data_IF_987661533295
#
_entry.id   IF_987661533295
#
_cell.length_a   1.000
_cell.length_b   1.000
_cell.length_c   1.000
_cell.angle_alpha   90.00
_cell.angle_beta   90.00
_cell.angle_gamma   90.00
#
_symmetry.space_group_name_H-M   'P 1'
#
loop_
_entity.id
_entity.type
_entity.pdbx_description
1 polymer ?
#
# COMPACT_ATOMS: atom_id res chain seq x y z
N UNK A 1 11.82 -6.45 -15.96
CA UNK A 1 11.44 -5.26 -15.63
C UNK A 1 10.28 -5.66 -14.42
N UNK A 2 10.57 -5.69 -12.84
CA UNK A 2 9.50 -6.25 -12.02
C UNK A 2 8.52 -7.12 -12.53
N UNK A 3 9.01 -8.01 -13.10
CA UNK A 3 7.95 -9.50 -13.90
C UNK A 3 6.95 -9.61 -12.55
N UNK A 4 6.60 -9.87 -11.74
CA UNK A 4 5.81 -10.42 -10.36
C UNK A 4 5.18 -9.27 -10.13
N UNK A 5 5.55 -8.25 -10.19
CA UNK A 5 4.37 -6.96 -9.71
C UNK A 5 3.46 -7.26 -9.54
N UNK A 6 2.57 -7.36 -8.05
CA UNK A 6 0.88 -7.18 -8.35
C UNK A 6 0.50 -9.14 -8.66
N UNK A 7 1.83 -10.01 -8.15
CA UNK A 7 1.53 -11.65 -8.99
C UNK A 7 1.67 -12.12 -7.80
N UNK A 8 0.35 -13.19 -7.47
CA UNK A 8 0.17 -14.05 -6.10
C UNK A 8 1.14 -15.25 -6.31
N UNK A 9 1.25 -15.34 -4.88
CA UNK A 9 2.56 -16.57 -4.61
C UNK A 9 2.46 -17.77 -5.15
N UNK A 10 1.22 -18.00 -5.73
CA UNK A 10 1.15 -19.59 -6.45
C UNK A 10 1.30 -19.33 -8.23
N UNK A 11 0.77 -18.19 -8.49
CA UNK A 11 1.00 -17.74 -9.98
C UNK A 11 2.40 -17.37 -10.27
N UNK A 12 3.43 -16.58 -8.88
CA UNK A 12 4.34 -16.29 -8.85
C UNK A 12 5.59 -17.72 -9.21
N UNK A 13 5.36 -18.80 -8.17
CA UNK A 13 5.83 -19.31 -8.45
C UNK A 13 6.11 -20.42 -9.32
N UNK A 14 4.69 -20.54 -10.40
CA UNK A 14 4.70 -21.02 -11.62
C UNK A 14 5.48 -20.33 -12.69
N UNK A 15 5.38 -19.19 -12.56
CA UNK A 15 5.94 -18.48 -13.29
C UNK A 15 7.62 -18.47 -13.63
N UNK A 16 8.05 -18.41 -11.92
CA UNK A 16 9.48 -18.78 -11.85
C UNK A 16 10.07 -19.89 -12.33
N UNK A 17 9.37 -21.30 -11.99
CA UNK A 17 9.67 -22.52 -12.56
C UNK A 17 10.17 -22.89 -14.50
N UNK A 18 9.05 -21.99 -14.65
CA UNK A 18 8.92 -21.64 -16.18
C UNK A 18 10.17 -21.12 -16.50
N UNK A 19 10.70 -19.50 -15.94
CA UNK A 19 11.66 -19.02 -16.42
C UNK A 19 12.74 -20.01 -15.78
N UNK A 20 13.08 -20.72 -15.26
CA UNK A 20 14.53 -21.61 -14.90
C UNK A 20 14.35 -22.78 -16.21
N UNK A 21 13.17 -23.27 -16.70
CA UNK A 21 12.62 -24.56 -17.72
C UNK A 21 13.60 -23.68 -18.82
N UNK A 22 13.11 -22.41 -19.36
CA UNK A 22 13.89 -21.77 -20.07
C UNK A 22 15.23 -21.67 -19.87
N UNK A 23 15.52 -20.91 -18.78
CA UNK A 23 17.16 -21.11 -18.95
C UNK A 23 17.70 -22.39 -19.17
N UNK A 24 17.39 -23.65 -18.61
CA UNK A 24 17.74 -24.94 -19.09
C UNK A 24 17.76 -25.02 -20.05
N UNK A 25 17.23 -24.93 -21.24
CA UNK A 25 16.81 -24.40 -22.83
C UNK A 25 18.09 -23.64 -23.39
N UNK A 26 18.97 -22.77 -22.39
CA UNK A 26 20.02 -22.09 -22.91
C UNK A 26 19.78 -20.47 -22.96
N UNK A 27 18.42 -20.09 -22.65
CA UNK A 27 18.00 -18.66 -22.85
C UNK A 27 18.47 -18.14 -21.28
N UNK A 28 19.18 -17.35 -21.67
CA UNK A 28 19.49 -16.54 -21.13
C UNK A 28 18.95 -15.11 -20.37
N UNK A 29 18.53 -15.08 -19.52
CA UNK A 29 17.48 -14.21 -18.13
C UNK A 29 18.08 -13.00 -17.74
N UNK A 30 17.09 -12.44 -17.92
CA UNK A 30 18.00 -11.05 -16.66
C UNK A 30 16.44 -10.48 -16.25
N UNK A 31 16.90 -10.45 -14.72
CA UNK A 31 15.23 -9.73 -14.14
C UNK A 31 15.71 -8.65 -13.68
N UNK A 32 15.15 -7.56 -13.24
CA UNK A 32 15.51 -6.30 -12.67
C UNK A 32 13.71 -6.38 -11.64
N UNK A 33 14.40 -6.27 -10.15
CA UNK A 33 13.43 -6.59 -9.30
C UNK A 33 14.37 -6.28 -7.76
N UNK A 34 13.02 -5.75 -7.09
CA UNK A 34 13.08 -5.04 -5.67
C UNK A 34 13.36 -6.42 -4.69
N UNK A 35 12.91 -7.24 -4.85
CA UNK A 35 12.21 -8.41 -4.17
C UNK A 35 13.97 -9.67 -4.56
N UNK A 36 14.65 -9.13 -4.45
CA UNK A 36 15.79 -10.66 -4.48
C UNK A 36 16.06 -11.73 -4.08
N UNK A 37 15.38 -11.89 -3.12
CA UNK A 37 14.93 -12.93 -2.29
C UNK A 37 14.10 -13.36 -2.88
N UNK A 38 13.12 -13.54 -3.64
CA UNK A 38 12.14 -14.44 -4.19
C UNK A 38 13.10 -15.24 -5.48
N UNK A 39 14.45 -15.06 -6.09
CA UNK A 39 14.99 -15.49 -7.33
C UNK A 39 15.88 -16.40 -6.46
N UNK A 40 15.99 -16.50 -4.64
CA UNK A 40 17.26 -17.31 -4.36
C UNK A 40 17.52 -19.03 -4.63
N UNK A 41 16.24 -19.41 -4.90
CA UNK A 41 16.34 -21.12 -5.62
C UNK A 41 16.53 -21.07 -7.16
N UNK A 42 16.24 -20.02 -8.22
CA UNK A 42 15.92 -19.60 -9.71
C UNK A 42 17.17 -18.86 -10.06
N UNK A 43 17.66 -18.18 -9.76
CA UNK A 43 18.98 -17.07 -10.21
C UNK A 43 20.15 -17.67 -9.87
N UNK A 44 21.31 -17.76 -11.28
CA UNK A 44 22.63 -17.86 -11.03
C UNK A 44 23.31 -16.79 -10.45
N UNK A 45 22.95 -15.47 -10.61
CA UNK A 45 23.61 -14.43 -9.83
C UNK A 45 22.92 -13.42 -9.87
N UNK A 46 23.40 -12.84 -8.71
CA UNK A 46 22.84 -11.58 -7.87
C UNK A 46 23.27 -10.09 -8.47
N UNK A 47 22.86 -8.94 -9.18
CA UNK A 47 23.93 -7.93 -9.14
C UNK A 47 23.26 -6.71 -8.42
N UNK A 48 23.83 -5.81 -7.94
CA UNK A 48 23.26 -4.60 -7.56
C UNK A 48 23.46 -3.16 -8.47
N UNK A 49 22.58 -2.55 -8.71
CA UNK A 49 22.61 -1.36 -9.50
C UNK A 49 23.12 0.01 -8.38
N UNK A 50 23.97 0.52 -8.46
CA UNK A 50 24.44 1.81 -7.56
C UNK A 50 24.95 2.22 -8.37
N UNK A 51 24.93 3.73 -8.09
CA UNK A 51 25.57 4.82 -8.95
C UNK A 51 26.42 4.67 -10.17
N UNK A 52 25.30 4.10 -11.01
CA UNK A 52 25.40 3.65 -12.48
C UNK A 52 26.21 2.24 -12.41
N UNK A 53 26.94 1.35 -11.32
CA UNK A 53 27.88 0.76 -11.56
C UNK A 53 27.14 -0.79 -10.79
N UNK A 54 27.52 -1.59 -11.49
CA UNK A 54 27.20 -3.09 -11.34
C UNK A 54 27.90 -3.56 -10.28
N UNK A 55 27.23 -4.30 -9.04
CA UNK A 55 28.08 -4.97 -7.98
C UNK A 55 27.68 -6.42 -7.58
N UNK A 56 28.28 -7.76 -8.12
CA UNK A 56 27.86 -9.08 -7.36
C UNK A 56 27.72 -8.64 -6.06
N UNK A 57 26.20 -9.31 -6.17
CA UNK A 57 25.79 -9.80 -4.18
C UNK A 57 25.99 -11.06 -4.00
N UNK A 58 26.63 -11.36 -2.89
CA UNK A 58 27.04 -12.94 -2.44
C UNK A 58 26.22 -13.22 -1.69
N UNK A 59 25.40 -12.38 -0.80
CA UNK A 59 24.34 -13.02 0.10
C UNK A 59 23.05 -12.15 -0.36
N UNK A 60 22.08 -12.66 -1.02
CA UNK A 60 20.72 -11.41 -1.18
C UNK A 60 19.88 -11.08 -0.32
N UNK A 61 20.23 -12.25 0.94
CA UNK A 61 18.67 -12.32 1.77
C UNK A 61 18.27 -11.47 2.72
N UNK A 62 17.10 -11.16 2.21
CA UNK A 62 16.38 -10.53 2.70
C UNK A 62 15.29 -11.26 3.29
N UNK A 63 15.00 -11.15 4.40
CA UNK A 63 14.05 -12.54 5.41
C UNK A 63 12.85 -12.29 4.94
N UNK A 64 11.78 -12.96 4.49
CA UNK A 64 10.34 -13.18 4.39
C UNK A 64 9.87 -12.36 5.88
N UNK A 65 9.73 -11.32 6.25
CA UNK A 65 8.99 -10.59 7.14
C UNK A 65 7.35 -11.06 7.54
N UNK A 66 7.69 -11.97 8.63
CA UNK A 66 6.22 -11.47 9.45
C UNK A 66 6.17 -10.30 9.91
N UNK A 67 4.51 -9.37 9.82
CA UNK A 67 4.61 -8.29 10.81
C UNK A 67 4.81 -8.41 11.58
N UNK A 68 5.46 -7.95 12.11
CA UNK A 68 5.29 -7.52 14.15
C UNK A 68 4.57 -6.42 14.12
N UNK A 69 3.61 -6.66 14.66
CA UNK A 69 3.09 -6.02 15.53
C UNK A 69 3.55 -4.68 16.40
N UNK A 70 3.43 -3.47 16.58
CA UNK A 70 3.57 -2.85 17.67
C UNK A 70 2.72 -2.81 18.84
N UNK A 71 3.35 -2.68 19.77
CA UNK A 71 2.87 -3.28 21.23
C UNK A 71 1.55 -1.82 21.34
N UNK A 72 0.22 -1.91 20.67
CA UNK A 72 -0.93 -0.75 21.25
C UNK A 72 -1.62 -1.40 22.38
N UNK A 73 -1.60 -0.52 23.10
CA UNK A 73 -2.80 -0.56 24.15
C UNK A 73 -3.98 0.18 23.74
N UNK A 74 -4.07 0.77 22.45
CA UNK A 74 -5.81 1.56 22.48
C UNK A 74 -6.71 0.83 21.86
N UNK A 75 -7.54 0.79 21.99
CA UNK A 75 -8.46 -0.59 21.20
C UNK A 75 -9.63 0.45 20.87
N UNK A 76 -9.19 1.52 20.75
CA UNK A 76 -10.89 2.48 20.19
C UNK A 76 -11.25 2.00 18.42
N UNK A 77 -11.92 1.70 18.50
CA UNK A 77 -12.88 1.81 17.13
C UNK A 77 -13.42 2.42 16.71
N UNK A 78 -12.54 2.24 15.26
CA UNK A 78 -13.00 3.24 14.03
C UNK A 78 -13.77 2.78 12.82
N UNK A 79 -13.72 1.87 12.73
CA UNK A 79 -14.39 1.04 11.94
C UNK A 79 -15.37 -0.66 12.82
N UNK A 80 -16.97 0.04 12.24
CA UNK A 80 -17.40 -1.55 12.19
C UNK A 80 -18.04 -1.89 11.12
N UNK A 81 -17.83 -3.21 10.64
CA UNK A 81 -18.45 -3.74 9.58
C UNK A 81 -19.89 -5.05 10.23
N UNK A 82 -20.99 -4.86 9.49
CA UNK A 82 -22.35 -5.40 10.07
C UNK A 82 -22.84 -6.17 8.74
N UNK A 83 -23.00 -7.45 9.05
CA UNK A 83 -23.51 -8.33 7.61
C UNK A 83 -23.61 -7.88 6.79
N UNK A 84 -21.61 -7.57 6.25
CA UNK A 84 -21.00 -7.52 5.29
C UNK A 84 -20.71 -8.62 4.24
N UNK A 85 -21.66 -8.42 2.63
CA UNK A 85 -21.63 -9.47 1.66
C UNK A 85 -21.16 -8.25 0.80
N UNK A 86 -19.95 -8.99 0.06
CA UNK A 86 -19.09 -8.46 -1.04
C UNK A 86 -19.16 -8.99 -1.73
N UNK A 87 -19.76 -8.64 -3.12
CA UNK A 87 -19.62 -9.86 -4.41
C UNK A 87 -18.97 -9.05 -5.55
N UNK A 88 -19.07 -9.95 -6.79
CA UNK A 88 -18.06 -9.91 -8.18
C UNK A 88 -18.52 -10.39 -8.99
N UNK A 89 -19.89 -10.29 -9.69
CA UNK A 89 -19.83 -11.09 -10.43
C UNK A 89 -21.08 -11.82 -9.89
N UNK A 90 -21.03 -13.20 -10.00
CA UNK A 90 -21.75 -14.14 -9.22
C UNK A 90 -20.94 -14.57 -8.26
N UNK A 91 -19.35 -14.78 -8.31
CA UNK A 91 -18.75 -14.78 -7.18
C UNK A 91 -18.52 -14.20 -5.65
N UNK A 92 -18.84 -14.51 -4.46
CA UNK A 92 -18.52 -13.88 -3.56
C UNK A 92 -16.79 -14.07 -2.70
N UNK A 93 -16.78 -12.68 -2.57
CA UNK A 93 -15.59 -12.20 -2.50
C UNK A 93 -15.24 -12.14 -0.43
N UNK A 94 -16.47 -11.69 -0.26
CA UNK A 94 -16.12 -11.42 1.59
C UNK A 94 -17.80 -11.86 1.67
N UNK A 95 -17.95 -12.34 3.06
CA UNK A 95 -18.78 -12.37 4.25
C UNK A 95 -18.76 -11.95 5.48
N UNK A 96 -18.86 -10.97 5.99
CA UNK A 96 -18.73 -10.72 7.49
C UNK A 96 -19.76 -10.73 8.14
N UNK A 97 -20.21 -11.29 9.07
CA UNK A 97 -21.24 -10.68 10.36
C UNK A 97 -20.98 -9.73 11.34
N UNK A 98 -19.92 -9.78 11.63
CA UNK A 98 -19.33 -8.51 12.57
C UNK A 98 -17.75 -8.41 13.33
N UNK A 99 -17.29 -7.40 12.49
CA UNK A 99 -16.15 -7.03 12.47
C UNK A 99 -15.55 -5.98 12.90
N UNK A 100 -14.46 -4.94 13.92
CA UNK A 100 -14.31 -4.03 14.39
C UNK A 100 -12.82 -4.09 13.55
N UNK A 101 -12.53 -2.53 13.49
CA UNK A 101 -11.38 -2.09 13.07
C UNK A 101 -10.66 -1.27 13.82
N UNK A 102 -9.33 -1.06 14.64
CA UNK A 102 -9.23 -0.45 15.37
C UNK A 102 -8.24 1.48 15.53
N UNK A 103 -8.41 2.17 15.64
CA UNK A 103 -7.53 3.05 15.07
C UNK A 103 -5.85 2.85 15.59
N UNK A 104 -5.60 3.68 14.68
CA UNK A 104 -4.02 3.39 14.50
C UNK A 104 -3.68 2.83 12.89
N UNK A 105 -2.15 1.87 12.68
CA UNK A 105 -1.97 1.70 11.74
C UNK A 105 -2.29 0.21 11.20
N UNK A 106 -3.32 -0.05 10.44
CA UNK A 106 -3.72 -1.42 10.24
C UNK A 106 -3.05 -2.03 8.70
N UNK A 107 -2.10 -3.08 8.81
CA UNK A 107 -2.14 -4.41 7.78
C UNK A 107 -3.13 -4.92 7.12
N UNK A 108 -3.70 -5.03 5.77
CA UNK A 108 -4.91 -5.94 5.54
C UNK A 108 -3.91 -6.52 4.53
N UNK A 109 -4.04 -8.22 4.48
CA UNK A 109 -3.51 -9.41 4.03
C UNK A 109 -4.45 -9.90 3.09
N UNK A 110 -3.51 -10.77 2.45
CA UNK A 110 -5.17 -12.07 1.80
C UNK A 110 -4.45 -12.07 0.63
N UNK A 111 -4.63 -13.56 -0.32
CA UNK A 111 -4.57 -13.90 -1.62
C UNK A 111 -4.76 -13.26 -2.54
N UNK A 112 -4.46 -13.16 -3.84
CA UNK A 112 -4.66 -11.92 -4.40
C UNK A 112 -6.57 -12.90 -5.09
N UNK A 113 -7.72 -11.45 -5.11
CA UNK A 113 -8.71 -11.90 -5.77
C UNK A 113 -9.39 -12.26 -4.52
N UNK A 114 -8.89 -12.00 -3.51
CA UNK A 114 -10.07 -12.39 -1.88
C UNK A 114 -10.99 -11.09 -1.54
N UNK A 115 -10.79 -9.83 -2.60
CA UNK A 115 -11.34 -8.64 -2.09
C UNK A 115 -10.65 -7.65 -0.96
N UNK A 116 -9.55 -7.48 -1.55
CA UNK A 116 -8.94 -6.70 -0.60
C UNK A 116 -9.02 -4.98 -1.41
N UNK A 117 -8.78 -4.55 -2.23
CA UNK A 117 -9.06 -3.57 -2.94
C UNK A 117 -10.94 -3.79 -3.11
N UNK A 118 -11.42 -4.31 -3.31
CA UNK A 118 -13.23 -4.56 -2.97
C UNK A 118 -13.41 -4.01 -1.51
N UNK A 119 -13.11 -4.55 -0.85
CA UNK A 119 -12.84 -3.44 1.00
C UNK A 119 -12.65 -2.35 1.24
N UNK A 120 -11.64 -2.06 0.50
CA UNK A 120 -11.16 -0.65 0.78
C UNK A 120 -12.26 0.39 -0.21
N UNK A 121 -12.54 0.11 -1.13
CA UNK A 121 -13.56 0.64 -2.66
C UNK A 121 -14.90 0.20 -1.06
N UNK A 122 -15.31 -0.73 -0.72
CA UNK A 122 -16.64 -0.48 -0.12
C UNK A 122 -16.94 0.79 1.19
N UNK A 123 -15.72 0.22 1.86
CA UNK A 123 -15.26 1.25 3.13
C UNK A 123 -15.91 2.47 2.46
N UNK A 124 -14.94 3.38 1.27
CA UNK A 124 -15.00 4.47 0.79
C UNK A 124 -16.45 4.78 0.10
N UNK A 125 -17.45 3.98 -0.14
CA UNK A 125 -18.23 4.02 -1.28
C UNK A 125 -18.16 3.95 -2.45
N UNK A 126 -16.69 3.49 -2.91
CA UNK A 126 -17.29 2.99 -4.35
C UNK A 126 -17.42 2.57 -5.05
N UNK A 127 -17.47 1.16 -3.98
CA UNK A 127 -18.22 -0.15 -4.35
C UNK A 127 -19.55 -0.38 -3.52
N UNK A 128 -20.60 -1.01 -4.16
CA UNK A 128 -21.18 -1.69 -3.18
C UNK A 128 -21.36 -2.63 -3.03
N UNK A 129 -22.08 -2.85 -1.98
CA UNK A 129 -21.81 -4.04 -1.01
C UNK A 129 -23.52 -4.18 0.07
N UNK A 130 -23.72 -5.12 0.52
CA UNK A 130 -24.70 -5.67 0.83
C UNK A 130 -24.30 -5.32 2.60
N UNK A 131 -25.21 -4.97 3.68
CA UNK A 131 -24.87 -4.97 5.22
C UNK A 131 -24.90 -3.33 5.62
N UNK A 132 -24.19 -3.20 6.43
CA UNK A 132 -23.90 -1.77 7.24
C UNK A 132 -21.92 -1.52 7.54
N UNK A 133 -21.15 -0.42 7.18
CA UNK A 133 -20.40 -0.10 7.46
C UNK A 133 -20.76 1.11 8.38
N UNK A 134 -20.15 1.42 9.68
CA UNK A 134 -20.13 2.28 10.59
C UNK A 134 -18.44 3.10 11.04
N UNK A 135 -18.55 4.29 10.92
CA UNK A 135 -17.41 5.32 10.97
C UNK A 135 -17.54 5.88 12.17
N UNK A 136 -16.76 5.81 12.75
CA UNK A 136 -16.66 6.52 14.13
C UNK A 136 -18.32 6.55 15.17
N UNK A 137 -18.86 5.33 14.44
CA UNK A 137 -20.31 4.67 15.55
C UNK A 137 -21.42 5.06 14.13
N UNK A 138 -21.03 6.97 13.26
CA UNK A 138 -21.66 6.60 11.88
C UNK A 138 -21.96 5.95 11.31
N UNK A 139 -23.71 5.14 10.79
CA UNK A 139 -23.54 4.57 9.17
C UNK A 139 -23.10 5.42 8.35
N UNK A 140 -22.31 4.89 7.09
CA UNK A 140 -21.28 4.96 6.18
C UNK A 140 -22.29 5.48 5.43
N UNK A 141 -22.80 6.55 4.76
CA UNK A 141 -23.08 7.23 3.80
C UNK A 141 -22.02 7.85 2.60
N UNK A 142 -22.48 7.76 1.28
CA UNK A 142 -22.07 8.51 0.23
C UNK A 142 -22.31 9.80 0.27
N UNK A 143 -21.23 10.62 0.57
CA UNK A 143 -21.74 12.29 0.78
C UNK A 143 -20.32 13.06 0.78
N UNK A 144 -20.27 14.78 0.44
CA UNK A 144 -18.98 14.99 0.81
C UNK A 144 -18.92 14.92 2.04
N UNK A 145 -19.24 15.21 3.15
CA UNK A 145 -18.39 15.18 4.51
C UNK A 145 -17.95 13.53 4.52
N UNK A 146 -18.57 12.55 4.30
CA UNK A 146 -17.39 11.17 4.40
C UNK A 146 -15.90 11.06 3.39
N UNK A 147 -16.24 11.81 2.12
CA UNK A 147 -14.81 12.40 1.61
C UNK A 147 -13.68 13.20 2.17
N UNK A 148 -14.04 14.06 3.04
CA UNK A 148 -13.15 14.87 3.93
C UNK A 148 -13.12 14.13 5.15
N UNK A 149 -13.41 13.07 5.61
CA UNK A 149 -12.82 12.35 6.78
C UNK A 149 -12.42 11.22 6.10
N UNK A 150 -12.24 10.40 4.96
CA UNK A 150 -12.10 9.25 4.75
C UNK A 150 -11.66 9.72 3.42
N UNK A 151 -10.29 9.25 2.86
CA UNK A 151 -9.50 9.13 1.65
C UNK A 151 -9.30 8.01 1.28
N UNK A 152 -8.56 7.85 0.05
CA UNK A 152 -8.38 6.42 -0.77
C UNK A 152 -7.04 6.72 -1.50
N UNK A 153 -5.94 6.34 -1.38
CA UNK A 153 -4.98 5.68 -2.18
C UNK A 153 -5.66 4.90 -3.49
N UNK A 154 -6.01 5.04 -4.65
CA UNK A 154 -6.08 4.28 -5.79
C UNK A 154 -4.66 3.82 -6.34
N UNK A 155 -4.98 2.38 -6.59
CA UNK A 155 -3.42 1.50 -7.23
C UNK A 155 -2.98 2.03 -8.45
N UNK A 156 -3.75 2.57 -9.10
CA UNK A 156 -3.41 3.00 -10.42
C UNK A 156 -3.37 4.91 -9.72
N UNK A 157 -2.01 5.39 -9.93
CA UNK A 157 -2.05 6.89 -9.66
C UNK A 157 -2.50 7.96 -11.03
N UNK A 158 -2.99 7.58 -12.11
CA UNK A 158 -2.98 8.58 -12.97
C UNK A 158 -4.40 8.46 -12.84
N UNK A 159 -5.09 7.35 -12.10
CA UNK A 159 -6.66 7.37 -12.23
C UNK A 159 -7.28 8.39 -10.69
N UNK A 160 -6.13 8.99 -10.11
CA UNK A 160 -6.90 9.89 -8.80
C UNK A 160 -6.40 10.90 -9.01
N UNK A 161 -5.15 11.75 -10.23
CA UNK A 161 -4.77 13.23 -10.71
C UNK A 161 -5.83 13.36 -10.96
N UNK A 162 -6.51 14.92 -10.57
CA UNK A 162 -6.90 15.96 -11.57
C UNK A 162 -6.21 16.41 -12.29
N UNK A 163 -5.02 17.07 -12.13
CA UNK A 163 -4.15 18.12 -13.11
C UNK A 163 -3.13 16.44 -13.38
N UNK A 164 -2.35 16.89 -14.77
CA UNK A 164 -1.28 16.01 -14.98
C UNK A 164 0.51 16.86 -14.36
N UNK A 165 -0.43 18.04 -13.90
CA UNK A 165 0.67 19.25 -13.37
C UNK A 165 1.33 19.17 -11.75
N UNK A 166 2.49 18.11 -11.68
CA UNK A 166 2.15 18.54 -10.36
C UNK A 166 2.56 19.78 -9.22
N UNK A 167 2.97 20.34 -9.91
CA UNK A 167 2.39 22.02 -9.16
C UNK A 167 1.22 22.21 -9.04
N UNK A 168 0.05 22.04 -9.98
CA UNK A 168 -1.48 22.29 -10.37
C UNK A 168 -2.00 21.20 -9.14
N UNK A 169 -1.82 19.78 -9.10
CA UNK A 169 -1.91 19.01 -8.42
C UNK A 169 -1.68 19.79 -6.95
N UNK A 170 -0.70 19.95 -6.17
CA UNK A 170 -0.53 20.39 -5.02
C UNK A 170 -1.42 21.55 -4.38
N UNK A 171 -1.01 22.77 -5.34
CA UNK A 171 -1.74 23.99 -5.44
C UNK A 171 -3.66 23.42 -5.43
N UNK A 172 -4.32 22.82 -5.62
CA UNK A 172 -5.62 22.58 -5.59
C UNK A 172 -5.83 21.76 -4.20
N UNK A 173 -4.70 21.67 -3.43
CA UNK A 173 -4.97 21.09 -1.85
C UNK A 173 -5.39 22.74 -1.24
N UNK A 174 -6.84 22.10 -0.03
CA UNK A 174 -6.66 23.13 0.05
C UNK A 174 -7.09 22.88 1.81
N UNK A 175 -7.98 21.66 2.55
CA UNK A 175 -7.67 20.88 3.80
C UNK A 175 -6.22 20.49 4.25
N UNK A 176 -5.07 20.81 4.29
CA UNK A 176 -3.72 20.36 4.58
C UNK A 176 -3.41 20.38 5.94
N UNK A 177 -3.00 19.24 6.87
CA UNK A 177 -2.01 19.23 7.87
C UNK A 177 -1.20 20.33 8.26
N UNK A 178 -1.07 21.06 8.99
CA UNK A 178 -0.32 22.11 9.96
C UNK A 178 1.49 21.57 9.18
N UNK A 179 1.71 19.94 9.37
CA UNK A 179 3.08 19.71 9.01
C UNK A 179 3.45 19.69 8.00
N UNK A 180 2.19 19.43 7.11
CA UNK A 180 2.46 18.62 5.75
C UNK A 180 2.96 18.91 4.68
N UNK A 181 3.73 20.85 4.78
CA UNK A 181 4.43 21.86 3.74
C UNK A 181 5.79 21.04 4.22
N UNK A 182 6.22 20.88 5.50
CA UNK A 182 7.36 20.84 5.95
C UNK A 182 7.42 19.19 5.25
N UNK A 183 6.62 18.23 5.20
CA UNK A 183 6.78 16.60 4.68
C UNK A 183 7.37 16.98 2.91
N UNK A 184 6.02 18.13 2.16
CA UNK A 184 6.28 17.98 0.96
C UNK A 184 7.45 18.46 0.38
N UNK A 185 7.74 19.54 1.38
CA UNK A 185 8.92 19.81 1.02
C UNK A 185 10.25 19.03 0.95
N UNK A 186 10.70 18.37 2.48
CA UNK A 186 11.75 17.18 2.37
C UNK A 186 11.31 16.30 1.23
N UNK A 187 10.28 15.78 0.68
CA UNK A 187 10.00 14.48 0.16
C UNK A 187 10.40 15.45 -1.53
N UNK A 188 10.00 16.58 -1.96
CA UNK A 188 10.49 16.88 -3.08
C UNK A 188 12.39 17.04 -3.38
N UNK A 189 12.80 17.45 -1.91
CA UNK A 189 14.03 17.73 -2.05
C UNK A 189 14.77 16.67 -1.92
N UNK A 190 14.72 15.55 -1.17
CA UNK A 190 15.00 14.08 -0.87
C UNK A 190 15.15 13.26 -2.52
N UNK A 191 13.76 13.67 -3.06
CA UNK A 191 13.66 12.80 -3.86
C UNK A 191 14.05 13.38 -5.43
N UNK A 192 14.46 14.61 -5.44
CA UNK A 192 15.11 15.44 -6.68
C UNK A 192 13.57 15.93 -7.37
N UNK A 193 12.62 15.99 -6.86
CA UNK A 193 11.37 16.49 -7.42
C UNK A 193 11.25 18.02 -7.87
N UNK A 194 11.61 18.54 -6.81
CA UNK A 194 11.55 20.36 -6.97
C UNK A 194 11.46 20.97 -8.62
N UNK A 195 12.38 20.67 -9.08
CA UNK A 195 12.83 20.99 -10.28
C UNK A 195 12.00 20.72 -11.44
N UNK A 196 11.12 19.14 -11.14
CA UNK A 196 10.15 19.00 -12.34
C UNK A 196 8.93 18.99 -12.19
N UNK A 197 8.73 19.75 -10.93
CA UNK A 197 7.11 20.05 -10.73
C UNK A 197 6.05 20.62 -12.12
N UNK A 198 6.86 21.53 -12.91
CA UNK A 198 6.14 22.02 -14.20
C UNK A 198 6.34 20.74 -15.46
N UNK A 199 7.06 19.71 -15.46
CA UNK A 199 6.79 18.51 -16.02
C UNK A 199 5.50 17.51 -15.81
N UNK A 200 4.85 17.32 -17.70
CA UNK A 200 3.60 16.42 -16.86
C UNK A 200 4.28 15.27 -16.17
N UNK A 201 3.09 14.53 -15.58
CA UNK A 201 3.18 13.30 -15.12
C UNK A 201 3.26 11.91 -15.84
N UNK A 202 3.60 12.13 -17.10
CA UNK A 202 3.91 11.18 -17.96
C UNK A 202 5.27 11.37 -18.48
N UNK A 203 5.82 11.89 -17.86
CA UNK A 203 7.06 11.76 -17.89
C UNK A 203 8.30 10.94 -16.83
N UNK A 204 7.36 11.46 -15.01
CA UNK A 204 7.67 10.64 -14.80
C UNK A 204 7.96 9.30 -14.58
N UNK A 205 8.45 8.70 -13.55
CA UNK A 205 8.69 7.31 -13.58
C UNK A 205 7.55 6.70 -12.66
N UNK A 206 7.09 5.37 -12.24
CA UNK A 206 6.12 4.88 -11.65
C UNK A 206 6.42 5.28 -10.63
N UNK A 207 7.24 4.64 -9.58
CA UNK A 207 7.76 5.40 -8.18
C UNK A 207 7.67 7.10 -8.08
N UNK A 208 8.05 8.00 -9.02
CA UNK A 208 7.58 8.86 -8.91
C UNK A 208 6.57 9.49 -8.55
N UNK A 209 5.57 9.31 -9.52
CA UNK A 209 4.13 9.41 -9.90
C UNK A 209 3.70 8.94 -8.33
N UNK A 210 4.24 7.93 -8.15
CA UNK A 210 3.44 6.74 -6.66
C UNK A 210 3.80 8.41 -5.53
N UNK A 211 5.08 9.06 -5.31
CA UNK A 211 5.47 9.52 -4.38
C UNK A 211 5.00 11.02 -4.40
N UNK A 212 4.20 11.31 -5.31
CA UNK A 212 3.60 12.83 -5.43
C UNK A 212 2.06 12.54 -5.22
N UNK A 213 1.46 11.05 -5.60
CA UNK A 213 0.44 10.91 -5.21
C UNK A 213 0.14 10.52 -3.36
N UNK A 214 0.76 9.59 -3.08
CA UNK A 214 0.78 9.66 -1.48
C UNK A 214 1.67 10.97 -0.77
N UNK A 215 2.01 12.26 -1.84
CA UNK A 215 2.60 13.22 -0.90
C UNK A 215 0.94 14.32 -0.69
N UNK A 216 0.16 14.18 -1.61
CA UNK A 216 -0.65 14.98 -1.99
C UNK A 216 -1.53 13.98 -1.16
N UNK A 217 -1.92 12.90 -0.73
CA UNK A 217 -3.25 11.71 0.02
C UNK A 217 -2.46 12.06 1.72
N UNK A 218 -0.75 12.13 1.83
CA UNK A 218 -0.71 12.04 3.45
C UNK A 218 -0.95 13.67 3.79
N UNK A 219 -1.20 14.50 3.16
CA UNK A 219 -0.92 15.90 3.46
C UNK A 219 -2.40 16.18 3.81
N UNK A 220 -3.44 15.69 3.45
CA UNK A 220 -4.83 16.35 3.39
C UNK A 220 -5.72 15.37 4.97
N UNK A 221 -6.42 16.44 5.67
CA UNK A 221 -6.77 16.73 6.21
C UNK A 221 -7.80 15.43 6.85
N UNK A 222 -7.77 13.98 6.63
CA UNK A 222 -8.38 12.81 6.77
C UNK A 222 -8.26 12.42 8.04
N UNK A 223 -9.55 11.68 8.92
CA UNK A 223 -9.37 10.89 9.64
C UNK A 223 -8.93 9.38 9.43
N UNK A 224 -9.51 8.83 8.23
CA UNK A 224 -9.11 7.39 7.88
C UNK A 224 -8.22 7.84 6.19
N UNK A 225 -7.30 6.43 6.29
CA UNK A 225 -6.52 6.90 4.80
C UNK A 225 -6.71 5.56 4.44
N UNK A 226 -7.09 5.08 3.42
CA UNK A 226 -7.08 3.53 2.67
C UNK A 226 -5.58 3.28 1.47
N UNK A 227 -5.00 2.80 2.10
CA UNK A 227 -3.88 2.63 0.76
C UNK A 227 -3.69 1.00 0.37
N UNK A 228 -4.44 1.45 -0.81
CA UNK A 228 -4.41 0.18 -2.00
C UNK A 228 -2.64 0.21 -2.76
N UNK A 229 -2.05 -0.64 -1.90
CA UNK A 229 -0.58 -1.39 -2.55
C UNK A 229 0.07 0.44 -2.67
N UNK A 230 0.47 0.81 -1.45
CA UNK A 230 1.24 2.61 -1.60
C UNK A 230 2.63 2.02 -1.92
N UNK A 231 3.30 0.73 -1.67
CA UNK A 231 4.48 0.79 -2.08
C UNK A 231 5.59 -0.32 -3.54
N UNK A 232 4.31 0.36 -4.16
CA UNK A 232 4.69 -0.41 -5.47
C UNK A 232 5.29 0.62 -6.18
N UNK A 233 6.72 0.32 -6.89
CA UNK A 233 7.23 1.01 -8.04
C UNK A 233 8.21 1.69 -6.75
N UNK A 234 8.35 1.39 -5.38
CA UNK A 234 9.11 2.02 -4.37
C UNK A 234 10.06 1.91 -3.90
N UNK A 235 11.54 2.09 -3.77
CA UNK A 235 12.72 1.73 -3.39
C UNK A 235 12.88 1.40 -1.81
N UNK A 236 13.22 1.29 -0.87
CA UNK A 236 13.31 1.32 0.29
C UNK A 236 13.84 2.35 0.97
N UNK A 237 14.26 3.48 0.45
CA UNK A 237 14.31 4.61 0.89
C UNK A 237 13.11 5.30 0.92
N UNK A 238 12.40 5.23 0.19
CA UNK A 238 11.43 6.04 -0.57
C UNK A 238 10.06 5.42 0.17
N UNK A 239 9.61 4.22 0.48
CA UNK A 239 8.64 3.05 1.99
C UNK A 239 9.47 3.77 2.74
N UNK A 240 10.82 4.06 3.56
CA UNK A 240 11.22 4.66 4.51
C UNK A 240 10.53 5.79 5.05
N UNK A 241 10.21 6.67 3.98
CA UNK A 241 10.49 7.89 3.98
C UNK A 241 8.82 7.65 4.20
N UNK A 242 7.95 7.50 2.96
CA UNK A 242 6.73 7.47 3.20
C UNK A 242 5.86 6.70 4.93
N UNK A 243 6.70 5.43 5.35
CA UNK A 243 5.98 5.32 6.54
C UNK A 243 6.22 6.10 7.86
N UNK A 244 7.50 6.79 7.45
CA UNK A 244 7.96 8.11 8.94
C UNK A 244 7.08 8.63 8.35
N UNK A 245 6.47 9.22 7.56
CA UNK A 245 5.31 10.40 7.37
C UNK A 245 3.92 9.77 7.90
N UNK A 246 3.55 8.19 7.57
CA UNK A 246 2.45 7.91 8.15
C UNK A 246 2.41 8.17 9.94
N UNK A 247 3.87 7.39 10.23
CA UNK A 247 3.81 7.31 11.66
C UNK A 247 3.32 8.73 12.29
N UNK A 248 4.05 10.19 12.03
CA UNK A 248 3.94 11.39 12.28
C UNK A 248 2.50 12.47 12.16
N UNK A 249 2.01 11.31 11.04
CA UNK A 249 0.52 12.06 10.73
C UNK A 249 -0.47 11.05 12.36
N UNK A 250 -0.08 9.57 12.18
CA UNK A 250 -0.78 8.69 13.20
C UNK A 250 -0.29 9.82 14.59
N UNK A 251 0.51 9.96 15.02
CA UNK A 251 1.23 10.69 16.00
C UNK A 251 0.74 12.09 16.68
N UNK A 252 0.83 13.18 15.66
CA UNK A 252 0.31 14.00 15.72
C UNK A 252 -1.23 15.08 15.33
N UNK A 253 -1.78 13.70 14.30
CA UNK A 253 -3.10 13.87 13.76
C UNK A 253 -4.49 13.20 14.16
N UNK A 254 -3.99 11.86 14.98
CA UNK A 254 -4.36 10.53 15.46
C UNK A 254 -5.20 10.47 14.17
N UNK A 255 -4.80 10.38 12.81
CA UNK A 255 -4.89 9.82 11.31
C UNK A 255 -4.75 8.19 11.32
N UNK A 256 -6.00 7.37 10.95
CA UNK A 256 -5.71 6.09 11.37
C UNK A 256 -5.53 5.62 9.32
N UNK A 257 -4.91 4.61 9.24
CA UNK A 257 -4.31 4.04 8.36
C UNK A 257 -5.05 2.48 7.80
N UNK A 258 -5.36 1.67 7.12
CA UNK A 258 -5.57 0.71 6.77
C UNK A 258 -4.74 0.52 5.59
N UNK A 259 -3.40 -0.33 5.23
CA UNK A 259 -2.89 -0.11 3.97
C UNK A 259 -2.84 -1.59 3.87
N UNK A 260 -3.49 -2.00 1.96
CA UNK A 260 -2.81 -3.26 1.66
C UNK A 260 -1.83 -3.39 1.14
N UNK A 261 -0.88 -4.24 1.28
CA UNK A 261 0.42 -4.43 0.73
C UNK A 261 0.96 -5.93 0.29
N UNK A 262 1.54 -5.96 -0.62
CA UNK A 262 2.28 -7.22 -1.01
C UNK A 262 3.84 -7.06 -0.10
N UNK A 263 3.65 -6.24 -0.07
CA UNK A 263 5.47 -5.95 0.24
C UNK A 263 4.94 -5.40 1.96
N UNK A 264 5.87 -6.44 2.88
CA UNK A 264 5.22 -6.26 4.55
C UNK A 264 6.43 -5.45 4.82
N UNK A 265 7.99 -5.57 4.48
CA UNK A 265 9.04 -4.91 5.14
C UNK A 265 8.82 -3.68 5.77
N UNK A 266 8.37 -2.89 4.97
CA UNK A 266 8.05 -1.09 5.36
C UNK A 266 7.12 -1.59 6.51
N UNK A 267 5.97 -2.34 6.92
CA UNK A 267 4.86 -2.30 7.95
C UNK A 267 5.32 -2.79 8.90
N UNK A 268 6.96 -4.11 8.89
CA UNK A 268 7.33 -4.70 10.11
C UNK A 268 7.86 -3.88 11.25
N UNK A 269 7.23 -3.71 12.27
CA UNK A 269 7.08 -3.33 13.61
C UNK A 269 6.67 -1.60 13.57
N UNK A 270 6.21 -1.49 12.81
CA UNK A 270 5.47 -0.20 12.26
C UNK A 270 3.55 -0.22 12.07
N UNK A 271 2.94 -1.29 12.09
CA UNK A 271 1.38 -1.66 12.17
C UNK A 271 1.48 -1.95 13.42
N UNK A 272 -0.19 -1.14 13.83
CA UNK A 272 -0.72 -1.61 15.15
C UNK A 272 -1.59 -3.04 15.47
N UNK A 273 -2.33 -2.99 14.29
CA UNK A 273 -2.80 -4.32 13.67
C UNK A 273 -2.91 -4.83 12.38
N UNK A 274 -3.00 -6.05 12.55
CA UNK A 274 -2.99 -7.35 11.34
C UNK A 274 -3.84 -7.77 10.64
N UNK A 275 -4.95 -7.81 9.67
CA UNK A 275 -6.24 -8.66 9.82
C UNK A 275 -5.39 -8.77 7.94
N UNK A 276 -6.35 -10.34 8.27
CA UNK A 276 -6.12 -11.31 7.01
C UNK A 276 -7.37 -11.63 6.44
N UNK A 277 -7.50 -11.54 5.15
CA UNK A 277 -8.90 -11.99 4.62
C UNK A 277 -8.44 -13.64 4.15
N UNK A 278 -9.42 -14.48 4.28
CA UNK A 278 -8.89 -15.55 4.19
C UNK A 278 -10.24 -16.62 4.37
N UNK A 279 -10.89 -17.36 3.72
CA UNK A 279 -12.27 -18.47 3.56
C UNK A 279 -13.32 -17.22 3.34
N UNK A 280 -12.74 -16.21 2.49
CA UNK A 280 -14.26 -15.11 1.95
C UNK A 280 -14.55 -14.27 3.82
N UNK A 281 -13.65 -14.30 4.71
CA UNK A 281 -13.96 -13.13 6.00
C UNK A 281 -12.67 -13.22 6.34
N UNK A 282 -12.66 -11.85 7.69
CA UNK A 282 -11.41 -10.97 8.10
C UNK A 282 -11.48 -12.01 9.32
N UNK A 283 -9.95 -11.89 9.45
CA UNK A 283 -9.48 -12.06 10.72
C UNK A 283 -8.19 -11.47 11.63
N UNK A 284 -8.40 -11.33 12.87
CA UNK A 284 -7.32 -10.68 13.31
C UNK A 284 -6.18 -11.41 13.74
N UNK A 285 -4.94 -11.12 12.82
CA UNK A 285 -3.71 -11.80 13.31
C UNK A 285 -3.39 -11.23 14.58
N UNK A 286 -3.02 -12.13 15.43
CA UNK A 286 -2.57 -11.84 16.71
C UNK A 286 -0.63 -11.86 16.67
N UNK A 287 -0.30 -10.73 16.76
CA UNK A 287 1.42 -10.65 16.70
C UNK A 287 1.72 -11.87 17.59
N UNK A 288 2.89 -12.55 16.96
CA UNK A 288 3.62 -13.05 17.86
C UNK A 288 4.33 -12.32 19.06
N UNK A 289 3.98 -12.48 20.05
CA UNK A 289 5.16 -11.51 20.84
C UNK A 289 6.02 -13.20 21.38
N UNK A 290 7.33 -12.35 20.70
CA UNK A 290 8.60 -13.39 20.79
C UNK A 290 9.52 -12.20 21.47
#
# INVERSE_FOLDING_TARGET
DEPFANVDKKTRNSLLALLKDLNNHGVTIIVCDHEPHLYLNYADTFTYLSDGNLELVTDPTSKNPNVKLCNNTQSEQILRLENISIQQGKKELLNVDDFHIFKGITTLTGDNGTGKTTLLHAISQLKKYDGKIYFNEEKVKKSRKLYKKISTCLQDAFQQFISLMPREEISMQKDIWEHATLWQERLLKEFDLEKELDKSLYYYSGGQRKLIQLMCLLSQKTELLLLDEPFTHLDERACSFIMEWIEENKRLAGQSFIIVSHRLEPLNNRSDYHIEISNNTLHHIKGDNY
#
